data_IF_064293148147
#
_entry.id   IF_064293148147
#
_cell.length_a   1.000
_cell.length_b   1.000
_cell.length_c   1.000
_cell.angle_alpha   90.00
_cell.angle_beta   90.00
_cell.angle_gamma   90.00
#
_symmetry.space_group_name_H-M   'P 1'
#
loop_
_entity.id
_entity.type
_entity.pdbx_description
1 polymer ?
#
# COMPACT_ATOMS: atom_id res chain seq x y z
N UNK A 1 -2.17 6.29 4.22
CA UNK A 1 -3.20 5.96 4.09
C UNK A 1 -2.87 4.86 2.54
N UNK A 2 -3.17 3.61 3.20
CA UNK A 2 -2.97 2.80 2.14
C UNK A 2 -3.96 2.32 1.21
N UNK A 3 -4.15 2.52 -0.11
CA UNK A 3 -5.41 2.58 -0.59
C UNK A 3 -4.78 0.88 -1.23
N UNK A 4 -5.93 0.06 -1.28
CA UNK A 4 -5.52 -1.29 -1.55
C UNK A 4 -6.64 -2.17 -2.53
N UNK A 5 -6.28 -2.46 -3.85
CA UNK A 5 -6.98 -3.61 -4.76
C UNK A 5 -7.04 -4.98 -4.27
N UNK A 6 -7.67 -5.24 -4.58
CA UNK A 6 -8.40 -6.90 -3.61
C UNK A 6 -8.93 -7.61 -5.19
N UNK A 7 -8.30 -8.14 -5.58
CA UNK A 7 -8.82 -9.30 -7.01
C UNK A 7 -8.65 -10.38 -6.69
N UNK A 8 -9.60 -11.15 -6.58
CA UNK A 8 -10.05 -12.93 -6.58
C UNK A 8 -10.52 -13.25 -7.21
N UNK A 9 -9.69 -14.06 -8.31
CA UNK A 9 -9.41 -14.92 -9.60
C UNK A 9 -9.46 -15.93 -8.97
N UNK A 10 -9.91 -17.29 -8.86
CA UNK A 10 -9.56 -18.45 -8.21
C UNK A 10 -9.72 -18.54 -6.82
N UNK A 11 -10.73 -19.78 -5.91
CA UNK A 11 -10.81 -19.71 -4.91
C UNK A 11 -9.98 -20.05 -3.73
N UNK A 12 -8.58 -20.00 -4.41
CA UNK A 12 -7.11 -20.16 -3.74
C UNK A 12 -5.99 -19.20 -4.17
N UNK A 13 -6.13 -18.15 -4.56
CA UNK A 13 -5.05 -17.48 -4.84
C UNK A 13 -5.67 -15.88 -4.69
N UNK A 14 -4.85 -14.82 -3.76
CA UNK A 14 -5.27 -13.66 -3.28
C UNK A 14 -4.31 -13.05 -4.04
N UNK A 15 -4.52 -11.64 -4.73
CA UNK A 15 -3.76 -11.04 -5.42
C UNK A 15 -3.82 -9.34 -4.51
N UNK A 16 -2.63 -9.42 -4.27
CA UNK A 16 -2.51 -7.49 -4.14
C UNK A 16 -2.09 -6.96 -4.27
N UNK A 17 -2.45 -5.69 -5.21
CA UNK A 17 -1.46 -4.45 -5.44
C UNK A 17 -1.52 -3.34 -4.33
N UNK A 18 -0.76 -3.01 -3.94
CA UNK A 18 -0.49 -1.86 -3.09
C UNK A 18 0.81 -1.08 -3.37
N UNK A 19 0.81 0.36 -2.45
CA UNK A 19 1.99 1.33 -2.60
C UNK A 19 2.30 1.34 -1.15
N UNK A 20 3.39 1.68 -1.50
CA UNK A 20 4.84 1.88 0.27
C UNK A 20 5.08 2.65 0.20
N UNK A 21 4.55 4.12 0.65
CA UNK A 21 5.33 4.99 1.22
C UNK A 21 6.17 4.92 2.22
N UNK A 22 7.30 5.58 1.66
CA UNK A 22 8.89 5.60 2.30
C UNK A 22 8.80 7.34 2.95
N UNK A 23 8.79 7.51 4.10
CA UNK A 23 8.92 9.15 4.60
C UNK A 23 10.01 10.08 4.16
N UNK A 24 11.12 8.98 4.00
CA UNK A 24 12.60 9.30 3.45
C UNK A 24 12.98 8.89 2.58
N UNK A 25 14.33 8.76 2.19
CA UNK A 25 14.98 8.56 0.35
C UNK A 25 15.57 7.95 0.47
N UNK A 26 15.29 6.76 0.73
CA UNK A 26 16.02 5.46 1.33
C UNK A 26 16.88 4.94 0.21
N UNK A 27 18.00 4.07 0.09
CA UNK A 27 18.81 3.87 -0.81
C UNK A 27 17.82 3.11 -1.64
N UNK A 28 18.01 2.32 -2.99
CA UNK A 28 17.49 1.01 -3.44
C UNK A 28 17.44 0.05 -2.43
N UNK A 29 18.57 -0.70 -2.23
CA UNK A 29 18.77 -1.93 -1.55
C UNK A 29 17.87 -1.45 -0.20
N UNK A 30 18.05 -0.42 0.45
CA UNK A 30 16.73 -0.41 2.04
C UNK A 30 15.73 -0.99 1.30
N UNK A 31 15.34 0.06 0.24
CA UNK A 31 13.44 -0.12 -0.38
C UNK A 31 13.21 -1.63 -0.29
N UNK A 32 14.17 -2.53 -1.25
CA UNK A 32 14.06 -3.47 -1.75
C UNK A 32 13.83 -4.75 -0.19
N UNK A 33 14.89 -4.50 0.53
CA UNK A 33 14.50 -5.23 1.80
C UNK A 33 13.57 -5.18 2.08
N UNK A 34 12.83 -4.02 2.96
CA UNK A 34 11.47 -3.49 2.98
C UNK A 34 10.37 -4.13 2.53
N UNK A 35 10.66 -3.64 1.51
CA UNK A 35 9.21 -4.24 0.49
C UNK A 35 9.56 -5.62 0.69
N UNK A 36 10.29 -6.54 0.29
CA UNK A 36 10.59 -8.38 0.44
C UNK A 36 10.08 -8.91 1.57
N UNK A 37 10.57 -8.10 2.75
CA UNK A 37 9.86 -8.38 4.36
C UNK A 37 8.41 -7.95 4.61
N UNK A 38 7.78 -7.22 3.42
CA UNK A 38 6.50 -7.17 3.65
C UNK A 38 5.74 -8.08 2.92
N UNK A 39 6.40 -8.70 1.46
CA UNK A 39 5.98 -10.05 0.89
C UNK A 39 5.82 -10.53 1.50
N UNK A 40 6.82 -11.35 1.97
CA UNK A 40 6.96 -12.35 3.04
C UNK A 40 6.22 -12.74 3.73
N UNK A 41 5.61 -11.47 4.75
CA UNK A 41 4.92 -11.32 5.87
C UNK A 41 3.23 -11.24 5.31
N UNK A 42 3.18 -10.19 4.12
CA UNK A 42 1.50 -10.87 3.54
C UNK A 42 1.50 -12.37 2.87
N UNK A 43 2.44 -13.17 2.51
CA UNK A 43 2.34 -14.87 2.27
C UNK A 43 2.27 -15.38 3.57
N UNK A 44 2.88 -15.08 4.61
CA UNK A 44 3.22 -15.82 5.82
C UNK A 44 1.52 -15.99 6.42
N UNK A 45 1.14 -14.77 6.52
CA UNK A 45 -0.22 -14.89 7.63
C UNK A 45 -1.06 -14.54 7.15
N UNK A 46 -1.53 -14.25 5.48
CA UNK A 46 -2.19 -13.75 5.09
C UNK A 46 -2.46 -14.53 3.74
N UNK A 47 -2.00 -15.14 3.56
CA UNK A 47 -1.85 -16.22 2.26
C UNK A 47 -2.14 -15.50 1.10
N UNK A 48 -1.26 -14.31 0.59
CA UNK A 48 -0.99 -13.48 -0.17
C UNK A 48 -0.64 -14.72 -1.48
N UNK A 49 -0.48 -15.06 -2.38
CA UNK A 49 0.06 -16.23 -3.37
C UNK A 49 0.45 -14.80 -4.34
N UNK A 50 0.60 -13.64 -4.79
CA UNK A 50 0.33 -12.69 -5.85
C UNK A 50 0.38 -11.33 -5.10
N UNK A 51 2.12 -10.59 -4.76
CA UNK A 51 1.67 -9.15 -4.42
C UNK A 51 2.37 -8.22 -5.22
N UNK A 52 2.38 -7.41 -5.50
CA UNK A 52 2.72 -6.15 -5.99
C UNK A 52 2.90 -4.73 -5.17
N UNK A 53 3.90 -4.54 -4.68
CA UNK A 53 4.78 -3.63 -4.17
C UNK A 53 4.92 -2.55 -4.86
N UNK A 54 4.44 -0.78 -5.47
CA UNK A 54 5.08 -0.15 -5.15
C UNK A 54 5.83 1.01 -4.16
N UNK A 55 6.88 0.83 -4.45
CA UNK A 55 7.69 1.66 -3.33
C UNK A 55 7.59 3.17 -3.95
N UNK A 56 7.23 4.13 -3.14
CA UNK A 56 7.07 5.41 -3.70
C UNK A 56 7.91 6.53 -2.49
N UNK A 57 8.60 7.57 -2.62
CA UNK A 57 9.26 8.54 -2.03
C UNK A 57 8.53 10.02 -2.52
N UNK A 58 8.27 10.41 -1.49
CA UNK A 58 7.46 11.96 -1.83
C UNK A 58 6.52 12.40 -3.32
N UNK A 59 6.09 11.22 -3.07
CA UNK A 59 4.77 11.40 -4.18
C UNK A 59 3.68 12.09 -3.82
N UNK A 60 3.52 13.55 -4.29
CA UNK A 60 2.44 13.94 -4.39
C UNK A 60 0.98 13.99 -4.80
N UNK A 61 0.57 12.72 -4.00
CA UNK A 61 -0.66 12.14 -4.23
C UNK A 61 -1.85 12.91 -3.52
N UNK A 62 -2.56 12.60 -4.05
CA UNK A 62 -3.66 14.08 -2.94
C UNK A 62 -4.88 12.94 -2.45
N UNK A 63 -3.77 12.86 -1.02
CA UNK A 63 -4.39 12.00 0.09
C UNK A 63 -5.24 12.64 1.10
N UNK A 64 -6.36 13.51 0.24
CA UNK A 64 -7.64 14.48 0.90
C UNK A 64 -8.77 12.62 0.77
N UNK A 65 -8.78 12.55 1.86
CA UNK A 65 -9.84 11.18 2.42
C UNK A 65 -10.92 11.92 1.55
N UNK A 66 -11.54 11.38 0.51
CA UNK A 66 -13.05 11.39 0.14
C UNK A 66 -14.21 11.22 1.17
N UNK A 67 -14.12 11.91 2.20
CA UNK A 67 -15.26 11.27 3.60
C UNK A 67 -15.08 12.60 4.47
N UNK A 68 -15.11 13.94 4.31
CA UNK A 68 -15.38 15.05 5.19
C UNK A 68 -15.84 15.90 4.57
N UNK A 69 -16.95 15.52 4.07
CA UNK A 69 -18.25 16.49 3.43
C UNK A 69 -18.91 16.98 4.95
N UNK A 70 -18.69 18.04 5.72
CA UNK A 70 -19.09 17.70 7.13
C UNK A 70 -18.81 19.01 7.84
N UNK A 71 -18.98 20.05 7.22
CA UNK A 71 -19.43 21.64 8.13
C UNK A 71 -18.70 22.25 9.12
N UNK A 72 -18.32 22.74 8.30
CA UNK A 72 -17.39 24.14 9.26
C UNK A 72 -18.33 24.91 9.16
N UNK A 73 -19.38 25.74 10.13
CA UNK A 73 -19.98 26.35 9.89
C UNK A 73 -18.76 27.71 10.23
N UNK A 74 -19.51 29.01 10.10
CA UNK A 74 -18.74 29.94 9.90
C UNK A 74 -19.04 30.34 11.38
N UNK A 75 -18.64 31.54 12.06
CA UNK A 75 -18.83 32.01 12.88
C UNK A 75 -17.63 33.02 13.16
#
# INVERSE_FOLDING_TARGET
MAHHHLWNLSDHEIFLEAHVDFKENLPLKEVTETVTQIEALLKEKFNITHTTLQAEYHRNDDKSLIGEQGNMIKS
#
